data_IF_645350371205
#
_entry.id   IF_645350371205
#
_cell.length_a   1.000
_cell.length_b   1.000
_cell.length_c   1.000
_cell.angle_alpha   90.00
_cell.angle_beta   90.00
_cell.angle_gamma   90.00
#
_symmetry.space_group_name_H-M   'P 1'
#
loop_
_entity.id
_entity.type
_entity.pdbx_description
1 polymer ?
#
# COMPACT_ATOMS: atom_id res chain seq x y z
N UNK A 1 -3.72 17.91 -9.12
CA UNK A 1 -3.73 18.82 -7.58
C UNK A 1 -4.16 17.73 -6.42
N UNK A 2 -5.58 17.00 -6.68
CA UNK A 2 -5.87 16.09 -5.42
C UNK A 2 -5.73 15.10 -5.37
N UNK A 3 -5.62 14.60 -6.60
CA UNK A 3 -4.32 13.30 -7.32
C UNK A 3 -2.78 12.97 -6.51
N UNK A 4 -2.61 14.12 -6.63
CA UNK A 4 -0.92 14.10 -6.40
C UNK A 4 -0.80 14.47 -4.83
N UNK A 5 -1.88 15.14 -4.07
CA UNK A 5 -2.27 14.49 -2.33
C UNK A 5 -1.94 13.40 -2.34
N UNK A 6 -3.19 12.45 -2.76
CA UNK A 6 -3.10 11.36 -2.72
C UNK A 6 -2.22 10.64 -2.79
N UNK A 7 -1.33 10.56 -3.75
CA UNK A 7 -0.26 9.48 -4.19
C UNK A 7 1.12 10.09 -3.15
N UNK A 8 1.06 11.25 -2.49
CA UNK A 8 1.94 11.72 -1.84
C UNK A 8 1.39 10.86 0.18
N UNK A 9 0.67 11.13 0.04
CA UNK A 9 -0.25 10.07 1.04
C UNK A 9 0.15 8.64 1.40
N UNK A 10 -0.20 7.89 -0.16
CA UNK A 10 -0.13 6.54 -0.30
C UNK A 10 1.73 6.49 -0.20
N UNK A 11 2.35 7.17 -0.81
CA UNK A 11 4.03 6.88 -1.23
C UNK A 11 4.00 7.18 0.40
N UNK A 12 3.80 7.71 1.36
CA UNK A 12 4.18 7.54 2.59
C UNK A 12 3.63 6.69 3.35
N UNK A 13 2.70 5.67 3.27
CA UNK A 13 2.40 4.69 3.68
C UNK A 13 3.14 3.34 3.81
N UNK A 14 3.91 3.38 2.10
CA UNK A 14 4.71 2.57 1.69
C UNK A 14 5.92 2.04 2.83
N UNK A 15 6.82 3.04 3.39
CA UNK A 15 7.88 2.36 4.32
C UNK A 15 7.48 2.23 6.09
N UNK A 16 5.91 2.60 6.13
CA UNK A 16 5.78 2.18 7.13
C UNK A 16 4.73 0.44 7.22
N UNK A 17 4.76 0.43 6.09
CA UNK A 17 4.35 -1.34 5.64
C UNK A 17 5.36 -1.89 5.90
N UNK A 18 6.86 -1.59 5.10
CA UNK A 18 7.70 -2.32 5.51
C UNK A 18 8.24 -2.34 6.78
N UNK A 19 8.11 -1.39 7.40
CA UNK A 19 8.38 -1.32 8.87
C UNK A 19 8.33 -2.33 9.64
N UNK A 20 6.14 -2.28 9.20
CA UNK A 20 5.55 -3.52 9.99
C UNK A 20 5.74 -5.06 9.93
N UNK A 21 6.33 -4.82 8.75
CA UNK A 21 7.09 -6.91 8.22
C UNK A 21 8.17 -7.24 8.64
N UNK A 22 8.75 -5.73 9.11
CA UNK A 22 10.04 -6.51 9.98
C UNK A 22 10.19 -6.15 11.17
N UNK A 23 8.93 -5.49 11.57
CA UNK A 23 8.07 -5.39 13.10
C UNK A 23 7.90 -7.16 13.42
N UNK A 24 6.98 -7.47 12.34
CA UNK A 24 5.98 -8.60 12.50
C UNK A 24 7.24 -10.39 12.63
N UNK A 25 8.19 -9.98 11.92
CA UNK A 25 9.53 -11.02 11.92
C UNK A 25 10.40 -11.11 13.25
N UNK A 26 10.52 -9.58 14.12
CA UNK A 26 11.20 -9.32 15.19
C UNK A 26 10.46 -10.09 16.42
N UNK A 27 9.12 -10.20 16.36
CA UNK A 27 8.71 -10.81 17.31
C UNK A 27 7.89 -11.81 17.15
N UNK A 28 8.41 -12.67 15.70
CA UNK A 28 8.19 -13.51 15.69
C UNK A 28 8.62 -14.99 16.18
N UNK A 29 8.44 -16.04 15.96
CA UNK A 29 8.74 -17.24 16.52
C UNK A 29 9.89 -17.56 16.22
N UNK A 30 11.00 -18.01 17.54
CA UNK A 30 12.41 -17.87 17.19
C UNK A 30 13.18 -16.79 17.29
N UNK A 31 12.69 -15.43 17.10
CA UNK A 31 13.20 -14.39 17.47
C UNK A 31 13.71 -13.99 18.25
N UNK A 32 14.87 -13.21 19.02
CA UNK A 32 15.55 -12.77 20.22
C UNK A 32 14.06 -12.14 21.17
N UNK A 33 13.50 -11.39 20.53
CA UNK A 33 12.05 -10.99 21.26
C UNK A 33 10.51 -11.26 20.92
N UNK A 34 10.85 -12.36 20.40
CA UNK A 34 9.41 -13.93 20.08
C UNK A 34 9.35 -14.42 21.36
N UNK A 35 10.22 -14.37 22.61
CA UNK A 35 9.88 -15.74 23.29
C UNK A 35 9.34 -14.99 24.89
N UNK A 36 8.78 -13.67 24.47
CA UNK A 36 7.55 -12.82 25.53
C UNK A 36 6.77 -13.15 25.36
N UNK A 37 5.58 -13.92 25.79
CA UNK A 37 3.86 -14.25 26.42
C UNK A 37 3.14 -12.98 25.32
N UNK A 38 3.53 -11.87 25.09
CA UNK A 38 2.95 -11.07 23.84
C UNK A 38 3.04 -10.70 23.00
N UNK A 39 4.37 -11.58 22.37
CA UNK A 39 5.10 -11.22 21.31
C UNK A 39 4.18 -12.18 19.90
N UNK A 40 3.93 -13.04 20.21
CA UNK A 40 2.95 -13.79 18.96
C UNK A 40 1.46 -13.19 18.78
N UNK A 41 1.20 -12.45 19.87
CA UNK A 41 0.22 -10.94 19.62
C UNK A 41 0.52 -9.51 18.83
N UNK A 42 1.85 -9.31 19.80
CA UNK A 42 2.65 -8.39 18.53
C UNK A 42 3.12 -8.89 17.22
N UNK A 43 3.31 -9.90 16.84
CA UNK A 43 3.84 -10.15 15.29
C UNK A 43 2.26 -10.32 14.59
N UNK A 44 1.47 -11.08 14.72
CA UNK A 44 0.40 -10.80 14.29
C UNK A 44 -0.50 -9.77 14.13
N UNK A 45 0.07 -8.17 15.48
CA UNK A 45 -0.63 -7.37 14.75
C UNK A 45 -0.05 -6.56 13.94
N UNK A 46 1.17 -6.66 13.62
CA UNK A 46 2.36 -5.99 12.72
C UNK A 46 2.07 -6.50 11.33
N UNK A 47 1.55 -8.18 10.98
CA UNK A 47 1.16 -8.93 10.32
C UNK A 47 0.13 -8.15 9.32
N UNK A 48 -0.84 -7.96 9.93
CA UNK A 48 -2.56 -7.28 10.05
C UNK A 48 -2.28 -5.75 9.20
N UNK A 49 -1.34 -4.94 10.30
CA UNK A 49 -1.16 -4.17 9.68
C UNK A 49 -0.28 -3.10 8.27
N UNK A 50 0.72 -4.86 7.95
CA UNK A 50 1.51 -4.98 6.67
C UNK A 50 0.48 -5.31 5.96
N UNK A 51 -0.72 -6.39 6.30
CA UNK A 51 -1.39 -6.77 5.20
C UNK A 51 -2.12 -5.26 4.65
N UNK A 52 -2.31 -4.47 5.60
CA UNK A 52 -3.39 -2.63 5.02
C UNK A 52 -2.80 -2.14 4.38
N UNK A 53 -1.37 -2.06 5.10
CA UNK A 53 -0.70 -1.09 4.10
C UNK A 53 -0.26 -1.48 2.58
N UNK A 54 0.15 -2.71 2.72
CA UNK A 54 0.66 -3.29 1.01
C UNK A 54 -0.87 -3.84 -0.11
N UNK A 55 -1.93 -4.03 0.71
CA UNK A 55 -2.84 -4.42 -0.34
C UNK A 55 -3.40 -3.01 -1.47
N UNK A 56 -2.66 -2.14 -1.38
CA UNK A 56 -2.82 -0.95 -1.82
C UNK A 56 -2.58 -0.93 -3.17
N UNK A 57 -3.29 -0.94 -4.21
CA UNK A 57 -2.93 -1.22 -5.62
C UNK A 57 -3.45 0.63 -6.20
N UNK A 58 -3.28 0.91 -7.29
CA UNK A 58 -3.12 2.23 -7.66
C UNK A 58 -4.66 1.85 -8.47
N UNK A 59 -5.91 2.23 -8.32
CA UNK A 59 -6.48 1.97 -9.08
C UNK A 59 -6.80 2.85 -10.79
N UNK A 60 -6.86 2.04 -11.78
CA UNK A 60 -7.48 2.59 -13.20
C UNK A 60 -8.30 4.23 -13.04
N UNK A 61 -8.02 4.86 -13.66
CA UNK A 61 -8.83 6.22 -13.67
C UNK A 61 -9.97 5.87 -14.51
N UNK A 62 -10.28 4.63 -15.43
CA UNK A 62 -11.64 4.53 -15.48
C UNK A 62 -12.09 5.65 -16.75
N UNK A 63 -10.95 6.37 -17.48
CA UNK A 63 -11.32 7.04 -18.21
C UNK A 63 -11.26 6.65 -20.00
N UNK A 64 -12.29 5.91 -20.57
CA UNK A 64 -11.77 5.46 -22.06
C UNK A 64 -12.30 6.32 -22.81
N UNK A 65 -12.81 7.81 -22.75
CA UNK A 65 -13.06 8.74 -24.30
C UNK A 65 -13.21 9.86 -23.41
N UNK A 66 -12.89 11.19 -24.06
CA UNK A 66 -13.18 11.97 -23.64
C UNK A 66 -13.31 13.02 -24.74
N UNK A 67 -14.64 14.22 -24.96
CA UNK A 67 -14.52 14.85 -25.61
C UNK A 67 -13.92 16.14 -26.52
N UNK A 68 -13.27 15.97 -27.27
CA UNK A 68 -12.66 17.22 -27.91
C UNK A 68 -13.12 17.97 -29.26
N UNK A 69 -13.42 19.14 -29.12
CA UNK A 69 -14.21 19.68 -29.84
C UNK A 69 -15.62 18.72 -30.23
N UNK A 70 -16.09 18.33 -31.40
CA UNK A 70 -17.33 17.38 -31.96
C UNK A 70 -16.86 16.17 -32.00
N UNK A 71 -15.77 15.51 -31.45
CA UNK A 71 -15.35 14.31 -31.97
C UNK A 71 -14.57 13.42 -30.52
N UNK A 72 -15.08 12.36 -30.13
CA UNK A 72 -14.79 11.30 -29.07
C UNK A 72 -13.45 11.18 -29.73
N UNK A 73 -12.46 11.63 -28.29
CA UNK A 73 -11.13 10.97 -28.85
C UNK A 73 -10.68 9.53 -27.41
N UNK A 74 -10.43 8.81 -28.05
CA UNK A 74 -9.56 7.34 -26.84
C UNK A 74 -9.13 7.70 -25.95
N UNK A 75 -8.70 7.44 -24.77
CA UNK A 75 -7.58 7.68 -23.91
C UNK A 75 -6.83 6.12 -23.20
N UNK A 76 -5.84 6.05 -23.45
CA UNK A 76 -5.05 4.70 -23.15
C UNK A 76 -4.28 5.21 -22.10
N UNK A 77 -4.62 4.86 -20.97
CA UNK A 77 -4.08 4.53 -19.89
C UNK A 77 -2.34 3.89 -19.50
N UNK A 78 -1.74 4.66 -19.10
CA UNK A 78 -0.34 4.04 -18.87
C UNK A 78 -0.11 4.08 -17.39
N UNK A 79 -0.24 2.89 -16.57
CA UNK A 79 0.74 2.71 -15.43
C UNK A 79 2.08 2.62 -14.92
N UNK A 80 3.21 3.32 -14.77
CA UNK A 80 4.57 3.20 -14.72
C UNK A 80 4.35 2.47 -13.14
N UNK A 81 5.08 1.47 -13.17
CA UNK A 81 5.11 0.77 -11.80
C UNK A 81 6.92 0.89 -11.12
#
# INVERSE_FOLDING_TARGET
>A
MLYQLYEAQRSLMEPFADFAQAASKLYGQGAVFGQTPIAQRMAAGYDLLYRLGKDYEKPEFGIKTVKVGDRDVVIHESIEV
#
